data_IF_488971888578
#
_entry.id   IF_488971888578
#
_cell.length_a   1.000
_cell.length_b   1.000
_cell.length_c   1.000
_cell.angle_alpha   90.00
_cell.angle_beta   90.00
_cell.angle_gamma   90.00
#
_symmetry.space_group_name_H-M   'P 1'
#
loop_
_entity.id
_entity.type
_entity.pdbx_description
1 polymer ?
#
# COMPACT_ATOMS: atom_id res chain seq x y z
N UNK A 1 14.15 31.02 10.27
CA UNK A 1 13.58 30.44 11.23
C UNK A 1 12.90 29.49 10.86
N UNK A 2 13.42 28.10 11.15
CA UNK A 2 12.84 26.44 10.84
C UNK A 2 11.90 26.33 11.97
N UNK A 3 10.64 26.38 11.72
CA UNK A 3 9.27 25.99 12.73
C UNK A 3 9.47 24.28 12.31
N UNK A 4 9.56 24.22 13.79
CA UNK A 4 10.00 22.43 13.85
C UNK A 4 8.50 22.27 13.36
N UNK A 5 7.89 21.51 12.45
CA UNK A 5 7.04 20.75 12.62
C UNK A 5 6.50 19.83 13.23
N UNK A 6 5.82 20.22 14.71
CA UNK A 6 4.85 18.81 15.61
C UNK A 6 5.01 18.02 14.77
N UNK A 7 5.61 16.80 14.80
CA UNK A 7 5.34 15.38 14.65
C UNK A 7 4.43 14.41 14.70
N UNK A 8 2.86 15.07 14.09
CA UNK A 8 1.64 14.53 14.59
C UNK A 8 1.57 13.19 14.01
N UNK A 9 1.16 12.57 15.66
CA UNK A 9 1.23 10.24 15.12
C UNK A 9 0.02 10.37 14.31
N UNK A 10 0.10 10.07 12.98
CA UNK A 10 -0.71 9.37 12.02
C UNK A 10 -1.14 8.20 11.97
N UNK A 11 -1.19 7.32 13.69
CA UNK A 11 -1.10 6.24 14.11
C UNK A 11 -2.35 5.98 13.79
N UNK A 12 -3.85 6.20 14.28
CA UNK A 12 -5.23 6.09 14.41
C UNK A 12 -5.34 6.24 12.70
N UNK A 13 -4.92 7.84 12.23
CA UNK A 13 -5.34 7.25 10.76
C UNK A 13 -4.56 6.05 9.90
N UNK A 14 -3.51 5.79 10.37
CA UNK A 14 -3.14 4.27 9.73
C UNK A 14 -3.89 3.19 9.93
N UNK A 15 -3.67 3.13 10.78
CA UNK A 15 -4.94 1.85 11.62
C UNK A 15 -6.26 1.77 11.24
N UNK A 16 -7.10 2.98 10.56
CA UNK A 16 -8.14 3.11 10.38
C UNK A 16 -8.49 2.48 8.48
N UNK A 17 -7.56 3.12 8.13
CA UNK A 17 -7.01 3.50 6.57
C UNK A 17 -6.50 1.78 6.03
N UNK A 18 -6.20 0.87 6.94
CA UNK A 18 -5.68 -0.25 6.28
C UNK A 18 -6.81 -1.07 6.63
N UNK A 19 -7.70 -0.90 7.85
CA UNK A 19 -8.85 -1.73 8.13
C UNK A 19 -10.03 -1.18 7.25
N UNK A 20 -9.74 -0.37 6.66
CA UNK A 20 -11.26 0.21 5.37
C UNK A 20 -11.09 -0.46 4.56
N UNK A 21 -9.67 -0.46 3.92
CA UNK A 21 -8.93 -0.78 2.65
C UNK A 21 -8.56 -2.85 2.41
N UNK A 22 -9.32 -3.31 3.58
CA UNK A 22 -8.78 -4.65 3.65
C UNK A 22 -7.11 -4.69 3.62
N UNK A 23 -5.91 -4.01 3.45
CA UNK A 23 -4.91 -4.24 3.02
C UNK A 23 -3.63 -3.80 3.54
N UNK A 24 -2.44 -4.69 3.72
CA UNK A 24 -1.02 -4.23 4.56
C UNK A 24 -1.03 -2.96 5.00
N UNK A 25 -0.80 -2.49 6.02
CA UNK A 25 -0.11 -1.27 6.79
C UNK A 25 1.06 -0.60 6.37
N UNK A 26 2.08 -1.65 5.87
CA UNK A 26 2.85 -1.26 4.42
C UNK A 26 2.09 -0.58 3.15
N UNK A 27 1.16 -1.13 2.78
CA UNK A 27 0.61 -0.50 1.65
C UNK A 27 -0.24 0.33 1.66
N UNK A 28 -0.38 0.98 2.91
CA UNK A 28 -1.24 2.22 2.93
C UNK A 28 -0.37 3.46 2.60
N UNK A 29 -0.51 4.47 2.42
CA UNK A 29 0.14 5.63 2.13
C UNK A 29 -0.94 6.95 2.28
N UNK A 30 -0.04 7.93 3.41
CA UNK A 30 -0.66 8.99 3.53
C UNK A 30 -0.06 10.10 3.32
N UNK A 31 -0.77 11.10 2.45
CA UNK A 31 0.35 12.18 2.04
C UNK A 31 0.67 13.53 3.63
N UNK A 32 1.73 13.53 3.55
CA UNK A 32 2.02 14.35 4.85
C UNK A 32 1.99 15.94 4.63
N UNK A 33 1.67 16.49 3.34
CA UNK A 33 1.39 17.64 3.17
C UNK A 33 0.06 18.38 3.28
N UNK A 34 -1.00 17.63 3.60
CA UNK A 34 -2.12 17.78 4.05
C UNK A 34 -2.58 17.93 5.00
N UNK A 35 -2.06 17.76 6.24
CA UNK A 35 -1.99 17.00 7.87
C UNK A 35 -3.24 17.18 8.39
N UNK A 36 -3.54 18.77 7.78
CA UNK A 36 -4.66 19.36 9.26
C UNK A 36 -6.09 18.89 8.61
N UNK A 37 -6.51 18.07 6.98
CA UNK A 37 -7.23 17.89 6.73
C UNK A 37 -7.22 15.98 7.05
N UNK A 38 -6.15 15.32 7.42
CA UNK A 38 -5.78 14.31 8.01
C UNK A 38 -6.05 14.68 9.37
N UNK A 39 -6.13 15.53 10.59
CA UNK A 39 -6.00 15.19 11.74
C UNK A 39 -7.23 15.06 11.90
N UNK A 40 -8.63 15.45 11.45
CA UNK A 40 -9.72 15.43 12.27
C UNK A 40 -10.06 14.13 11.79
N UNK A 41 -9.97 13.11 10.95
CA UNK A 41 -10.43 12.08 10.18
C UNK A 41 -10.31 10.65 11.34
N UNK A 42 -11.08 11.05 12.08
CA UNK A 42 -11.35 10.10 13.61
C UNK A 42 -12.31 8.81 13.51
N UNK A 43 -13.13 8.45 12.41
CA UNK A 43 -14.35 7.65 12.21
C UNK A 43 -13.76 7.22 10.47
N UNK A 44 -14.40 5.59 10.48
CA UNK A 44 -14.36 5.09 9.13
C UNK A 44 -14.56 5.36 7.16
N UNK A 45 -16.01 6.33 7.69
CA UNK A 45 -16.31 6.83 7.19
C UNK A 45 -16.05 8.16 6.96
N UNK A 46 -14.99 9.21 7.43
CA UNK A 46 -14.31 10.22 6.83
C UNK A 46 -12.95 9.42 6.38
N UNK A 47 -12.09 8.65 6.56
CA UNK A 47 -11.27 7.79 6.05
C UNK A 47 -12.03 7.11 4.59
N UNK A 48 -13.04 7.08 4.57
CA UNK A 48 -13.37 6.85 2.70
C UNK A 48 -13.47 8.00 2.35
N UNK A 49 -13.92 8.97 2.89
CA UNK A 49 -14.22 10.66 1.87
C UNK A 49 -12.37 10.80 1.42
N UNK A 50 -11.45 10.29 2.58
CA UNK A 50 -10.16 10.69 2.23
C UNK A 50 -9.51 9.55 1.02
N UNK A 51 -9.94 8.59 0.97
CA UNK A 51 -9.76 7.86 0.05
C UNK A 51 -10.69 8.44 -1.42
N UNK A 52 -11.36 8.42 -1.59
CA UNK A 52 -11.97 9.39 -2.98
C UNK A 52 -11.27 10.62 -2.78
N UNK A 53 -10.85 11.30 -2.74
CA UNK A 53 -9.88 12.30 -2.67
C UNK A 53 -8.83 12.29 -2.77
N UNK A 54 -8.25 11.29 -2.84
CA UNK A 54 -6.82 10.19 -3.09
C UNK A 54 -6.18 11.50 -2.34
N UNK A 55 -6.44 11.48 -0.81
CA UNK A 55 -5.32 11.46 0.05
C UNK A 55 -5.11 10.33 1.17
N UNK A 56 -5.64 9.47 0.60
CA UNK A 56 -4.99 8.44 1.62
C UNK A 56 -5.14 7.19 -0.25
N UNK A 57 -3.72 6.79 0.02
CA UNK A 57 -4.10 5.66 -1.65
C UNK A 57 -3.41 4.19 -0.90
N UNK A 58 -3.80 3.66 -2.03
CA UNK A 58 -3.16 2.20 -2.03
C UNK A 58 -2.62 1.79 -2.66
N UNK A 59 -1.08 1.37 -1.88
CA UNK A 59 0.32 1.56 -3.02
C UNK A 59 0.15 -0.17 -3.37
N UNK A 60 0.54 -0.39 -4.55
CA UNK A 60 0.68 -1.24 -5.48
C UNK A 60 1.32 -2.56 -4.65
N UNK A 61 1.48 -3.90 -5.32
CA UNK A 61 2.14 -4.81 -4.30
C UNK A 61 3.42 -4.94 -5.03
N UNK A 62 4.49 -4.95 -4.48
CA UNK A 62 5.52 -5.81 -5.03
C UNK A 62 5.11 -7.10 -5.92
N UNK A 63 5.84 -6.65 -7.26
CA UNK A 63 5.78 -7.75 -8.11
C UNK A 63 6.76 -8.81 -8.04
N UNK A 64 6.44 -10.43 -8.04
CA UNK A 64 7.75 -10.81 -8.10
C UNK A 64 7.39 -11.46 -9.81
N UNK A 65 8.48 -11.40 -10.81
CA UNK A 65 8.33 -12.27 -12.27
C UNK A 65 8.19 -13.58 -11.86
N UNK A 66 6.77 -14.13 -12.53
CA UNK A 66 7.10 -14.88 -12.34
C UNK A 66 7.58 -15.89 -13.89
N UNK A 67 7.70 -15.32 -14.75
CA UNK A 67 8.21 -15.77 -15.97
C UNK A 67 9.27 -16.45 -16.16
N UNK A 68 10.63 -16.69 -15.54
CA UNK A 68 11.90 -17.46 -15.75
C UNK A 68 10.43 -18.70 -15.04
N UNK A 69 9.98 -18.94 -13.85
CA UNK A 69 9.58 -20.42 -13.47
C UNK A 69 8.77 -20.68 -14.71
N UNK A 70 7.79 -19.85 -15.42
CA UNK A 70 7.28 -20.26 -16.63
C UNK A 70 7.47 -21.02 -17.34
N UNK A 71 8.81 -20.59 -18.00
CA UNK A 71 9.54 -20.48 -18.74
C UNK A 71 10.62 -22.04 -19.06
N UNK A 72 11.31 -22.72 -17.57
CA UNK A 72 11.41 -23.48 -17.00
C UNK A 72 10.09 -24.79 -17.33
N UNK A 73 8.92 -24.68 -16.72
CA UNK A 73 7.81 -24.91 -16.83
C UNK A 73 7.63 -25.72 -18.58
N UNK A 74 7.70 -24.87 -19.47
CA UNK A 74 7.32 -25.13 -20.68
C UNK A 74 8.49 -25.65 -21.69
N UNK A 75 9.79 -25.56 -20.89
CA UNK A 75 11.17 -26.24 -21.29
C UNK A 75 11.20 -27.59 -20.69
N UNK A 76 10.88 -27.75 -19.42
CA UNK A 76 10.05 -29.19 -18.90
C UNK A 76 9.37 -30.14 -19.85
N UNK A 77 7.97 -29.58 -19.76
CA UNK A 77 6.79 -29.71 -20.61
C UNK A 77 7.51 -30.40 -22.44
N UNK A 78 8.45 -29.83 -22.55
CA UNK A 78 8.97 -29.55 -23.42
C UNK A 78 10.21 -31.09 -23.65
N UNK A 79 10.39 -31.56 -22.97
CA UNK A 79 11.66 -32.63 -22.53
C UNK A 79 12.65 -32.06 -22.70
N UNK A 80 13.25 -30.51 -22.72
CA UNK A 80 14.12 -29.94 -22.31
C UNK A 80 15.32 -29.76 -21.51
N UNK A 81 14.34 -30.49 -20.44
CA UNK A 81 15.69 -30.54 -19.15
C UNK A 81 15.00 -31.77 -18.32
N UNK A 82 14.63 -33.01 -18.86
CA UNK A 82 14.85 -34.07 -18.41
C UNK A 82 15.67 -35.09 -18.92
N UNK A 83 17.03 -34.81 -18.86
CA UNK A 83 18.21 -35.48 -18.75
C UNK A 83 18.10 -36.36 -17.06
N UNK A 84 18.22 -38.27 -17.32
CA UNK A 84 18.04 -38.83 -16.63
C UNK A 84 19.09 -38.78 -15.70
#
# INVERSE_FOLDING_TARGET
MATGAARRTLRLHKRLAFSVLCCGKKKVWLDLNETNGLSNANFNQQIWKLIKDRLIIHKLVSVHSGAPCQNNTLARQRHRHVDI
#
